data_IF_763141629077
#
_entry.id   IF_763141629077
#
_cell.length_a   1.000
_cell.length_b   1.000
_cell.length_c   1.000
_cell.angle_alpha   90.00
_cell.angle_beta   90.00
_cell.angle_gamma   90.00
#
_symmetry.space_group_name_H-M   'P 1'
#
loop_
_entity.id
_entity.type
_entity.pdbx_description
1 polymer ?
#
# COMPACT_ATOMS: atom_id res chain seq x y z
N UNK A 1 -1.23 -5.32 5.00
CA UNK A 1 0.13 -5.12 5.85
C UNK A 1 -0.05 -3.95 6.89
N UNK A 2 -0.69 -2.94 6.14
CA UNK A 2 -1.29 -1.42 6.60
C UNK A 2 -2.30 -1.99 7.74
N UNK A 3 -3.37 -2.59 7.89
CA UNK A 3 -4.17 -2.66 8.67
C UNK A 3 -3.46 -3.60 9.95
N UNK A 4 -2.90 -4.48 10.04
CA UNK A 4 -2.36 -5.09 10.50
C UNK A 4 -1.15 -4.26 11.64
N UNK A 5 -0.58 -3.56 10.90
CA UNK A 5 0.14 -2.86 11.23
C UNK A 5 -0.35 -1.41 12.44
N UNK A 6 -1.29 -0.77 11.72
CA UNK A 6 -2.48 -0.01 12.88
C UNK A 6 -3.06 -0.71 14.03
N UNK A 7 -3.16 -2.17 13.81
CA UNK A 7 -3.85 -2.52 14.83
C UNK A 7 -3.16 -3.30 15.87
N UNK A 8 -1.74 -3.41 15.61
CA UNK A 8 -0.63 -4.44 16.35
C UNK A 8 0.26 -2.80 16.55
N UNK A 9 0.42 -2.51 18.10
CA UNK A 9 1.96 -1.65 17.92
C UNK A 9 3.28 -2.50 18.16
N UNK A 10 3.25 -3.94 18.59
CA UNK A 10 4.25 -4.96 18.27
C UNK A 10 4.97 -4.90 16.45
N UNK A 11 4.57 -4.44 15.56
CA UNK A 11 4.56 -4.17 14.57
C UNK A 11 5.81 -3.21 14.15
N UNK A 12 6.88 -3.42 14.21
CA UNK A 12 7.96 -2.34 14.04
C UNK A 12 8.68 -2.05 13.07
N UNK A 13 8.44 -2.69 11.86
CA UNK A 13 8.59 -2.32 10.38
C UNK A 13 7.53 -2.43 9.42
N UNK A 14 7.05 -1.57 8.14
CA UNK A 14 6.06 -1.26 7.40
C UNK A 14 6.70 -1.59 5.76
N UNK A 15 6.44 -2.80 5.60
CA UNK A 15 6.53 -2.21 3.87
C UNK A 15 5.50 -2.27 3.51
N UNK A 16 4.88 -1.01 2.71
CA UNK A 16 3.41 -0.69 1.97
C UNK A 16 3.54 -0.22 0.49
N UNK A 17 3.39 -1.04 0.10
CA UNK A 17 2.73 -0.48 -1.48
C UNK A 17 1.23 -0.91 -1.59
N UNK A 18 0.06 0.79 -1.59
CA UNK A 18 -0.79 0.83 -2.18
C UNK A 18 -1.22 0.11 -3.01
N UNK A 19 -2.46 -0.65 -2.94
CA UNK A 19 -2.81 -1.53 -3.29
C UNK A 19 -4.35 -1.41 -3.65
N UNK A 20 -5.45 -2.24 -3.83
CA UNK A 20 -6.81 -2.46 -4.64
C UNK A 20 -7.63 -1.50 -3.78
N UNK A 21 -7.68 -1.13 -3.15
CA UNK A 21 -8.51 -0.81 -1.34
C UNK A 21 -7.68 0.85 -1.01
N UNK A 22 -7.09 1.44 -1.90
CA UNK A 22 -6.20 2.94 -1.70
C UNK A 22 -6.86 3.40 -2.72
N UNK A 23 -7.86 4.84 -2.47
CA UNK A 23 -8.46 5.74 -3.08
C UNK A 23 -9.37 4.75 -4.53
N UNK A 24 -9.92 3.80 -3.80
CA UNK A 24 -10.71 3.02 -4.38
C UNK A 24 -11.54 3.31 -5.19
N UNK A 25 -12.49 4.15 -4.16
CA UNK A 25 -13.98 5.00 -4.92
C UNK A 25 -13.66 5.81 -6.06
N UNK A 26 -12.32 6.18 -6.20
CA UNK A 26 -11.72 7.30 -7.51
C UNK A 26 -10.56 6.97 -8.39
N UNK A 27 -9.90 5.49 -7.90
CA UNK A 27 -8.99 4.14 -8.94
C UNK A 27 -9.82 3.55 -9.48
N UNK A 28 -10.82 2.41 -9.18
CA UNK A 28 -11.58 1.99 -9.90
C UNK A 28 -12.58 1.93 -11.24
N UNK A 29 -13.09 2.97 -11.20
CA UNK A 29 -13.68 3.56 -11.99
C UNK A 29 -12.73 3.97 -13.49
N UNK A 30 -11.62 4.66 -13.05
CA UNK A 30 -10.49 4.59 -14.41
C UNK A 30 -10.16 3.62 -14.73
N UNK A 31 -9.94 2.40 -14.64
CA UNK A 31 -9.08 1.66 -14.44
C UNK A 31 -10.25 0.16 -15.41
N UNK A 32 -10.27 -0.98 -16.40
CA UNK A 32 -10.96 -2.45 -16.37
C UNK A 32 -9.79 -3.29 -15.78
N UNK A 33 -9.08 -3.16 -15.19
CA UNK A 33 -8.26 -4.05 -14.43
C UNK A 33 -8.87 -4.88 -13.39
N UNK A 34 -8.61 -6.10 -13.40
CA UNK A 34 -9.10 -6.62 -12.30
C UNK A 34 -7.78 -6.88 -10.86
N UNK A 35 -8.02 -6.53 -10.05
CA UNK A 35 -9.71 -6.93 -9.21
C UNK A 35 -10.88 -5.44 -8.93
N UNK A 36 -9.76 -4.68 -9.16
CA UNK A 36 -11.14 -2.83 -9.76
C UNK A 36 -12.33 -3.43 -10.58
N UNK A 37 -12.10 -4.19 -11.36
CA UNK A 37 -13.16 -3.89 -12.25
C UNK A 37 -14.35 -5.10 -11.99
N UNK A 38 -14.06 -5.72 -10.60
CA UNK A 38 -15.68 -6.47 -9.94
C UNK A 38 -15.87 -4.82 -9.09
N UNK A 39 -15.55 -4.01 -9.11
CA UNK A 39 -16.27 -3.23 -8.20
C UNK A 39 -17.46 -2.59 -9.35
N UNK A 40 -16.13 -2.18 -10.23
CA UNK A 40 -17.82 -1.28 -11.63
C UNK A 40 -18.43 -2.67 -11.96
N UNK A 41 -18.38 -3.54 -12.25
CA UNK A 41 -19.00 -4.51 -12.74
C UNK A 41 -20.44 -4.56 -11.35
N UNK A 42 -20.22 -5.16 -10.73
CA UNK A 42 -21.02 -4.93 -9.77
C UNK A 42 -22.26 -3.39 -9.70
N UNK A 43 -21.34 -2.43 -9.66
CA UNK A 43 -22.36 -1.11 -9.51
C UNK A 43 -22.86 -1.03 -10.97
N UNK A 44 -22.73 -1.61 -12.21
CA UNK A 44 -23.42 -1.72 -13.39
C UNK A 44 -23.99 -2.16 -13.24
N UNK A 45 -24.18 -3.23 -12.59
CA UNK A 45 -25.34 -4.07 -12.42
C UNK A 45 -26.15 -3.97 -11.30
N UNK A 46 -26.10 -3.05 -10.72
CA UNK A 46 -27.00 -2.67 -9.25
C UNK A 46 -26.54 -1.72 -9.35
N UNK A 47 -26.95 -0.46 -10.22
CA UNK A 47 -26.83 0.92 -9.81
C UNK A 47 -27.21 1.78 -8.59
N UNK A 48 -28.47 0.95 -7.70
CA UNK A 48 -28.72 1.58 -7.00
C UNK A 48 -28.21 1.21 -5.55
N UNK A 49 -27.26 0.04 -5.35
CA UNK A 49 -26.37 0.10 -4.64
C UNK A 49 -24.81 0.30 -4.54
N UNK A 50 -24.69 0.92 -5.55
CA UNK A 50 -23.86 2.22 -5.36
C UNK A 50 -23.19 2.73 -4.34
N UNK A 51 -24.10 3.60 -3.77
CA UNK A 51 -23.66 4.16 -2.72
C UNK A 51 -23.10 3.45 -1.65
N UNK A 52 -23.88 2.46 -1.57
CA UNK A 52 -23.80 1.33 -0.41
C UNK A 52 -22.39 0.65 -0.49
N UNK A 53 -22.18 0.46 -1.49
CA UNK A 53 -20.60 -0.58 -2.26
C UNK A 53 -19.51 0.85 -1.67
N UNK A 54 -19.30 1.88 -2.21
CA UNK A 54 -18.92 2.76 -1.51
C UNK A 54 -18.68 3.48 -0.56
N UNK A 55 -19.72 3.38 0.30
CA UNK A 55 -19.44 3.31 1.71
C UNK A 55 -19.12 2.44 2.53
N UNK A 56 -19.10 1.16 1.76
CA UNK A 56 -18.83 0.06 2.95
C UNK A 56 -16.77 0.18 2.79
N UNK A 57 -16.93 0.21 1.23
CA UNK A 57 -15.52 0.30 0.76
C UNK A 57 -14.52 1.41 1.84
N UNK A 58 -15.28 2.22 1.97
CA UNK A 58 -14.71 3.54 2.76
C UNK A 58 -14.03 3.43 4.13
N UNK A 59 -14.74 2.11 4.86
CA UNK A 59 -13.85 1.63 6.21
C UNK A 59 -12.73 0.99 5.66
N UNK A 60 -12.48 0.70 4.76
CA UNK A 60 -10.87 -0.34 3.94
C UNK A 60 -10.23 1.12 2.98
N UNK A 61 -10.43 2.26 3.18
CA UNK A 61 -9.26 3.27 2.99
C UNK A 61 -8.08 3.06 3.96
N UNK A 62 -7.18 2.71 3.22
CA UNK A 62 -6.07 2.39 4.13
C UNK A 62 -5.64 4.11 4.48
N UNK A 63 -5.90 4.94 4.32
CA UNK A 63 -5.69 6.46 4.91
C UNK A 63 -6.65 6.75 6.36
N UNK A 64 -7.28 6.25 6.40
CA UNK A 64 -8.37 6.07 7.72
C UNK A 64 -7.54 5.68 8.63
N UNK A 65 -6.68 4.38 8.51
CA UNK A 65 -5.88 3.28 9.26
C UNK A 65 -4.61 3.86 9.72
N UNK A 66 -3.81 4.73 8.33
CA UNK A 66 -2.77 5.29 8.70
C UNK A 66 -2.43 5.91 9.40
N UNK A 67 -2.79 6.87 10.11
CA UNK A 67 -2.47 7.53 11.52
C UNK A 67 -2.15 6.75 12.99
N UNK A 68 -2.47 5.35 12.88
CA UNK A 68 -2.27 4.81 14.05
C UNK A 68 -1.43 3.42 13.78
N UNK A 69 -0.23 3.84 12.89
CA UNK A 69 0.63 3.13 12.69
C UNK A 69 1.66 3.18 13.35
N UNK A 70 2.89 2.39 14.38
CA UNK A 70 3.47 3.20 14.94
C UNK A 70 4.91 2.67 14.16
N UNK A 71 4.88 1.70 13.07
CA UNK A 71 5.84 0.96 12.63
C UNK A 71 6.61 2.08 11.78
N UNK A 72 7.61 1.56 11.80
CA UNK A 72 9.21 2.52 10.72
C UNK A 72 8.13 2.09 9.50
N UNK A 73 8.14 3.15 8.76
CA UNK A 73 7.43 3.06 7.08
C UNK A 73 7.97 2.73 5.88
N UNK A 74 8.63 2.46 5.27
CA UNK A 74 8.74 2.81 3.88
C UNK A 74 7.47 2.13 3.00
N UNK A 75 7.18 3.75 2.60
CA UNK A 75 6.15 4.12 1.58
C UNK A 75 6.38 3.89 -0.02
N UNK A 76 6.02 2.41 -0.58
CA UNK A 76 6.15 2.18 -2.30
C UNK A 76 5.60 3.29 -3.20
N UNK A 77 6.02 4.19 -3.69
CA UNK A 77 5.22 5.44 -4.87
C UNK A 77 5.61 4.67 -6.18
N UNK A 78 4.25 4.86 -6.95
CA UNK A 78 4.37 4.22 -8.48
C UNK A 78 4.75 5.66 -9.26
N UNK A 79 5.06 5.51 -10.37
CA UNK A 79 5.92 6.49 -10.82
C UNK A 79 5.03 7.74 -11.21
N UNK A 80 3.68 8.23 -10.56
CA UNK A 80 3.55 9.33 -9.95
C UNK A 80 3.42 9.42 -8.85
N UNK A 81 4.39 10.04 -7.91
CA UNK A 81 4.37 10.26 -6.52
C UNK A 81 3.04 11.18 -5.53
N UNK A 82 2.57 11.64 -6.96
CA UNK A 82 1.54 12.61 -6.31
C UNK A 82 0.50 11.69 -5.89
N UNK A 83 0.52 10.67 -6.63
CA UNK A 83 -0.81 9.34 -6.34
C UNK A 83 -0.56 8.77 -4.53
N UNK A 84 0.45 9.28 -3.87
CA UNK A 84 0.60 8.54 -2.76
C UNK A 84 0.94 9.87 -1.70
N UNK A 85 0.57 11.19 -1.88
CA UNK A 85 0.81 12.17 -1.20
C UNK A 85 -0.12 12.35 -0.19
N UNK A 86 -1.51 11.48 -0.18
CA UNK A 86 -2.74 11.67 0.92
C UNK A 86 -1.92 10.48 1.97
N UNK A 87 -1.06 9.52 1.09
CA UNK A 87 -0.79 8.57 2.49
C UNK A 87 0.09 9.17 2.94
N UNK A 88 1.10 9.77 2.36
CA UNK A 88 2.68 10.54 2.96
C UNK A 88 2.08 11.60 4.40
N UNK A 89 0.60 11.94 3.90
CA UNK A 89 0.28 12.68 4.98
C UNK A 89 -0.29 11.73 6.27
N UNK A 90 -0.98 10.83 6.01
CA UNK A 90 -1.53 10.43 6.45
C UNK A 90 -0.93 9.42 7.95
N UNK A 91 0.36 9.03 7.13
CA UNK A 91 1.25 8.64 8.11
C UNK A 91 1.69 9.35 8.94
N UNK A 92 2.36 8.78 10.15
CA UNK A 92 3.46 9.80 11.05
C UNK A 92 4.57 9.84 10.58
N UNK A 93 5.24 10.67 10.85
CA UNK A 93 6.73 11.72 10.23
C UNK A 93 7.69 10.83 9.87
N UNK A 94 7.90 9.12 10.53
CA UNK A 94 8.56 8.33 9.76
C UNK A 94 8.50 7.56 9.02
N UNK A 95 8.29 8.29 7.60
CA UNK A 95 8.44 7.57 6.40
C UNK A 95 9.66 7.57 5.64
N UNK A 96 9.80 6.78 5.04
CA UNK A 96 10.92 6.47 3.81
C UNK A 96 10.17 6.42 2.89
N UNK A 97 10.22 6.96 1.49
CA UNK A 97 10.06 6.51 0.34
C UNK A 97 10.64 5.39 -1.05
N UNK A 98 9.94 4.57 -1.48
CA UNK A 98 10.74 4.10 -2.51
C UNK A 98 9.64 4.31 -3.75
N UNK A 99 10.44 4.39 -5.02
CA UNK A 99 9.39 4.54 -6.08
C UNK A 99 9.87 2.96 -6.91
N UNK A 100 8.84 2.11 -7.07
CA UNK A 100 9.13 0.96 -7.64
C UNK A 100 9.58 0.90 -9.25
N UNK A 101 10.69 -0.16 -9.03
CA UNK A 101 11.03 -0.53 -10.49
C UNK A 101 10.09 -1.15 -10.99
N UNK A 102 8.99 -1.19 -10.97
CA UNK A 102 7.74 -2.79 -11.17
C UNK A 102 8.64 -4.16 -11.61
N UNK A 103 8.97 -4.24 -10.87
CA UNK A 103 10.21 -5.37 -10.86
C UNK A 103 9.85 -6.29 -9.44
N UNK A 104 8.87 -7.51 -9.42
CA UNK A 104 9.03 -7.89 -8.40
C UNK A 104 10.54 -8.55 -7.72
N UNK A 105 11.71 -8.75 -8.80
CA UNK A 105 12.74 -8.83 -8.27
C UNK A 105 13.82 -7.36 -7.50
N UNK A 106 13.66 -6.35 -8.42
CA UNK A 106 14.19 -5.53 -8.09
C UNK A 106 13.60 -4.65 -6.96
N UNK A 107 12.19 -4.93 -6.45
CA UNK A 107 11.77 -4.31 -5.91
C UNK A 107 11.94 -5.04 -3.98
N UNK A 108 11.48 -6.60 -4.36
CA UNK A 108 12.13 -7.58 -3.36
C UNK A 108 13.27 -7.19 -2.68
N UNK A 109 14.30 -7.08 -3.93
CA UNK A 109 15.68 -7.06 -3.30
C UNK A 109 15.81 -5.55 -2.38
N UNK A 110 15.17 -4.50 -3.08
CA UNK A 110 15.35 -3.11 -1.59
C UNK A 110 14.24 -3.93 -0.65
N UNK A 111 13.14 -4.20 -0.84
CA UNK A 111 12.47 -4.48 0.74
C UNK A 111 13.64 -5.47 1.54
N UNK A 112 14.14 -6.37 1.05
CA UNK A 112 15.09 -6.94 1.41
C UNK A 112 16.38 -6.12 2.25
N UNK A 113 16.84 -5.18 1.61
CA UNK A 113 18.20 -3.87 1.91
C UNK A 113 17.47 -3.13 3.07
N UNK A 114 16.42 -2.28 2.64
CA UNK A 114 15.55 -1.76 3.56
C UNK A 114 15.43 -2.12 5.43
N UNK A 115 15.05 -3.47 5.27
CA UNK A 115 14.78 -4.47 6.55
C UNK A 115 15.74 -4.53 6.98
N UNK A 116 16.97 -5.01 6.17
CA UNK A 116 17.83 -5.35 6.53
C UNK A 116 18.54 -4.03 7.65
N UNK A 117 18.66 -2.78 7.01
CA UNK A 117 19.06 -1.74 7.41
C UNK A 117 18.35 -1.70 9.13
N UNK A 118 17.11 -1.54 8.44
CA UNK A 118 15.88 -1.28 9.90
C UNK A 118 16.35 -1.95 10.86
N UNK A 119 16.96 -3.52 10.65
CA UNK A 119 16.95 -4.25 11.30
C UNK A 119 18.26 -4.49 12.09
N UNK A 120 19.59 -4.09 11.43
CA UNK A 120 20.56 -3.45 11.92
C UNK A 120 21.40 -5.00 11.77
N UNK A 121 20.92 -6.08 10.94
CA UNK A 121 21.88 -6.70 10.37
C UNK A 121 22.74 -6.81 9.23
N UNK A 122 23.16 -5.88 8.46
CA UNK A 122 23.90 -5.23 7.63
C UNK A 122 23.42 -5.33 6.52
N UNK A 123 23.80 -6.49 5.46
CA UNK A 123 23.65 -7.01 4.24
C UNK A 123 22.57 -8.22 4.18
N UNK A 124 21.62 -7.82 3.81
CA UNK A 124 20.40 -8.68 3.36
C UNK A 124 21.06 -10.39 2.68
N UNK A 125 20.68 -11.39 2.96
CA UNK A 125 20.69 -13.10 2.95
C UNK A 125 19.89 -12.98 1.06
N UNK A 126 20.74 -12.46 0.35
CA UNK A 126 20.12 -12.32 -1.37
C UNK A 126 20.28 -13.91 -1.74
N UNK A 127 19.20 -14.81 -2.12
CA UNK A 127 19.88 -15.81 -3.57
C UNK A 127 20.82 -15.36 -4.63
N UNK A 128 21.51 -16.42 -4.54
CA UNK A 128 22.88 -16.26 -5.81
C UNK A 128 22.70 -15.50 -6.82
N UNK A 129 21.38 -15.67 -7.59
CA UNK A 129 21.10 -15.20 -8.69
C UNK A 129 20.08 -13.83 -8.48
N UNK A 130 20.44 -13.10 -7.50
CA UNK A 130 19.70 -11.75 -6.93
C UNK A 130 20.71 -11.33 -6.33
N UNK A 131 22.03 -10.99 -6.08
CA UNK A 131 23.64 -10.78 -5.84
C UNK A 131 23.82 -9.52 -6.78
#
# INVERSE_FOLDING_TARGET
>A
ALFTAALRPQVGALYYTPGFFYAAQASAPRTSAYPSEEINEYVRTYPEAAAQVWRTLSYYEPTHMAPRVQAQTLLVTGDDPAVTVPMQQALPSLVETYTTAHSAYRDGVQQARWLARWSGIGEPVLPEHWR
#
